data_IF_289588177803
#
_entry.id   IF_289588177803
#
_cell.length_a   1.000
_cell.length_b   1.000
_cell.length_c   1.000
_cell.angle_alpha   90.00
_cell.angle_beta   90.00
_cell.angle_gamma   90.00
#
_symmetry.space_group_name_H-M   'P 1'
#
loop_
_entity.id
_entity.type
_entity.pdbx_description
1 polymer ?
#
# COMPACT_ATOMS: atom_id res chain seq x y z
N UNK A 1 18.07 3.27 12.59
CA UNK A 1 17.76 1.46 12.87
C UNK A 1 19.11 1.07 11.68
N UNK A 2 19.67 0.07 12.07
CA UNK A 2 20.67 -0.24 11.01
C UNK A 2 21.26 -1.82 10.62
N UNK A 3 20.93 -2.08 9.81
CA UNK A 3 20.65 -3.59 9.59
C UNK A 3 22.05 -4.08 8.32
N UNK A 4 22.82 -4.79 8.92
CA UNK A 4 24.30 -5.64 7.94
C UNK A 4 24.53 -6.80 8.51
N UNK A 5 25.12 -7.29 7.38
CA UNK A 5 25.79 -8.91 8.09
C UNK A 5 27.05 -8.60 8.90
N UNK A 6 27.40 -9.29 9.95
CA UNK A 6 28.64 -8.86 10.70
C UNK A 6 30.12 -9.59 10.13
N UNK A 7 30.81 -9.28 10.89
CA UNK A 7 32.25 -10.26 10.68
C UNK A 7 31.97 -11.69 10.69
N UNK A 8 31.14 -12.08 11.30
CA UNK A 8 30.87 -13.68 11.40
C UNK A 8 30.11 -14.61 10.28
N UNK A 9 29.76 -13.22 9.65
CA UNK A 9 28.45 -13.49 8.64
C UNK A 9 27.16 -13.83 8.78
N UNK A 10 26.92 -13.44 9.72
CA UNK A 10 25.49 -12.98 10.69
C UNK A 10 24.54 -12.14 10.71
N UNK A 11 23.28 -11.92 10.79
CA UNK A 11 22.58 -10.77 10.53
C UNK A 11 22.94 -10.03 11.56
N UNK A 12 22.93 -8.80 12.11
CA UNK A 12 23.05 -7.78 13.02
C UNK A 12 21.66 -6.85 12.67
N UNK A 13 20.95 -6.63 13.53
CA UNK A 13 20.00 -5.48 14.08
C UNK A 13 20.50 -4.14 14.83
N UNK A 14 20.91 -2.72 14.53
CA UNK A 14 21.03 -1.87 15.84
C UNK A 14 19.74 -1.05 15.54
N UNK A 15 19.59 -0.69 16.97
CA UNK A 15 18.48 -0.02 17.32
C UNK A 15 19.03 1.36 18.17
N UNK A 16 18.56 2.64 18.46
CA UNK A 16 18.84 3.10 19.80
C UNK A 16 19.14 2.24 20.71
N UNK A 17 18.26 1.66 21.43
CA UNK A 17 18.13 0.62 22.38
C UNK A 17 19.31 -0.73 22.83
N UNK A 18 19.32 -0.81 21.30
CA UNK A 18 20.85 -1.87 21.55
C UNK A 18 20.92 -2.89 20.50
N UNK A 19 21.28 -3.85 19.97
CA UNK A 19 21.72 -4.87 19.17
C UNK A 19 21.21 -6.24 19.51
N UNK A 20 20.91 -6.71 18.07
CA UNK A 20 20.01 -8.10 18.11
C UNK A 20 21.42 -8.76 16.77
N UNK A 21 21.90 -9.87 16.81
CA UNK A 21 22.49 -11.06 16.41
C UNK A 21 21.44 -12.25 15.67
N UNK A 22 21.21 -12.59 14.90
CA UNK A 22 20.02 -13.48 14.56
C UNK A 22 20.34 -13.89 12.98
N UNK A 23 20.49 -14.95 12.81
CA UNK A 23 20.97 -16.31 11.65
C UNK A 23 19.80 -15.49 10.13
N UNK A 24 18.78 -14.51 10.48
CA UNK A 24 18.18 -13.97 9.27
C UNK A 24 17.39 -12.73 9.67
N UNK A 25 17.17 -11.71 8.60
CA UNK A 25 16.20 -10.85 9.14
C UNK A 25 15.47 -11.06 8.06
N UNK A 26 14.20 -10.27 8.22
CA UNK A 26 13.28 -10.08 7.48
C UNK A 26 13.18 -8.46 7.54
N UNK A 27 13.20 -7.62 6.66
CA UNK A 27 12.32 -6.56 6.05
C UNK A 27 11.39 -6.33 5.69
N UNK A 28 10.21 -6.50 6.12
CA UNK A 28 8.77 -6.07 5.96
C UNK A 28 8.57 -4.50 6.28
N UNK A 29 9.04 -3.47 6.59
CA UNK A 29 8.15 -2.21 6.81
C UNK A 29 7.54 -1.03 5.65
N UNK A 30 7.55 -2.07 4.34
CA UNK A 30 7.03 -1.54 3.05
C UNK A 30 7.75 0.07 2.88
N UNK A 31 7.00 0.44 2.61
CA UNK A 31 6.76 2.44 2.31
C UNK A 31 7.67 3.17 3.83
N UNK A 32 8.19 2.33 4.92
CA UNK A 32 8.30 2.94 6.08
C UNK A 32 10.17 2.54 5.99
N UNK A 33 10.36 1.63 5.69
CA UNK A 33 12.29 1.18 5.51
C UNK A 33 13.09 2.28 5.21
N UNK A 34 12.96 3.26 4.48
CA UNK A 34 13.65 4.47 4.68
C UNK A 34 14.91 4.60 4.30
N UNK A 35 15.89 4.81 5.34
CA UNK A 35 17.22 4.51 5.63
C UNK A 35 17.77 3.61 6.31
N UNK A 36 16.59 2.62 6.38
CA UNK A 36 17.09 1.35 7.00
C UNK A 36 17.83 0.47 5.80
N UNK A 37 17.21 0.50 4.45
CA UNK A 37 17.42 0.10 3.30
C UNK A 37 16.91 0.90 1.78
N UNK A 38 17.87 1.89 2.30
CA UNK A 38 17.83 2.78 1.04
C UNK A 38 17.94 2.16 -0.80
N UNK A 39 18.57 1.08 -0.61
CA UNK A 39 17.95 0.34 -2.13
C UNK A 39 16.84 -0.27 -2.49
N UNK A 40 16.04 -0.48 -1.41
CA UNK A 40 14.80 -1.15 -1.88
C UNK A 40 13.56 0.06 -1.46
N UNK A 41 13.97 1.34 -0.77
CA UNK A 41 13.18 2.32 -0.78
C UNK A 41 12.80 3.03 -2.74
N UNK A 42 14.22 3.09 -3.33
CA UNK A 42 14.35 3.54 -4.41
C UNK A 42 13.52 2.68 -5.87
N UNK A 43 12.95 1.29 -5.48
CA UNK A 43 12.28 0.58 -6.01
C UNK A 43 10.93 1.02 -5.89
N UNK A 44 10.49 1.64 -5.24
CA UNK A 44 9.04 2.06 -4.80
C UNK A 44 8.40 3.37 -4.56
N UNK A 45 7.43 3.41 -4.67
CA UNK A 45 6.81 4.74 -4.73
C UNK A 45 5.91 4.95 -3.29
N UNK A 46 5.96 5.55 -2.36
CA UNK A 46 4.90 5.65 -1.30
C UNK A 46 3.97 6.30 -1.70
N UNK A 47 2.51 5.82 -1.82
CA UNK A 47 1.26 6.19 -2.19
C UNK A 47 0.59 6.66 -1.34
N UNK A 48 -0.19 7.74 -0.30
CA UNK A 48 -1.38 7.78 0.64
C UNK A 48 -2.69 7.44 -0.45
N UNK A 49 -2.85 6.47 0.09
CA UNK A 49 -4.56 6.18 0.32
C UNK A 49 -5.16 6.32 1.21
N UNK A 50 -6.34 6.68 0.96
CA UNK A 50 -7.44 7.09 1.99
C UNK A 50 -8.80 5.99 1.89
N UNK A 51 -9.65 6.46 3.06
CA UNK A 51 -11.12 5.62 3.24
C UNK A 51 -11.60 6.35 4.23
N UNK A 52 -13.18 6.53 3.58
CA UNK A 52 -13.81 6.76 5.45
C UNK A 52 -15.03 6.04 5.36
N UNK A 53 -16.21 6.29 6.66
CA UNK A 53 -17.17 5.67 6.88
C UNK A 53 -18.40 6.61 7.44
N UNK A 54 -19.36 6.52 7.24
CA UNK A 54 -20.71 6.64 7.09
C UNK A 54 -20.75 6.76 8.76
N UNK A 55 -21.84 7.11 9.35
CA UNK A 55 -22.26 6.90 10.41
C UNK A 55 -23.55 5.70 9.81
N UNK A 56 -24.06 4.50 10.87
CA UNK A 56 -25.25 3.43 9.83
C UNK A 56 -26.06 4.36 9.61
N UNK A 57 -26.24 3.66 8.45
CA UNK A 57 -27.18 4.03 7.18
C UNK A 57 -28.70 3.27 7.54
N UNK A 58 -28.41 2.63 8.43
CA UNK A 58 -29.58 1.41 8.91
C UNK A 58 -29.91 0.82 7.73
N UNK A 59 -30.33 -0.90 7.57
CA UNK A 59 -30.39 -2.05 6.74
C UNK A 59 -31.75 -1.52 5.32
N UNK A 60 -32.15 -1.01 5.74
CA UNK A 60 -33.35 -0.54 4.51
C UNK A 60 -32.15 0.12 3.66
N UNK A 61 -31.85 1.53 4.11
CA UNK A 61 -31.11 2.57 3.32
C UNK A 61 -29.83 1.71 2.41
N UNK A 62 -28.66 1.22 3.85
CA UNK A 62 -27.86 0.23 3.27
C UNK A 62 -28.00 -0.79 1.63
N UNK A 63 -29.21 -1.64 2.03
CA UNK A 63 -29.30 -2.48 0.90
C UNK A 63 -30.12 -2.10 0.18
N UNK A 64 -30.59 -0.48 -0.19
CA UNK A 64 -31.01 0.10 -1.31
C UNK A 64 -29.94 0.59 -1.79
N UNK A 65 -28.50 0.58 -1.42
CA UNK A 65 -27.32 1.35 -2.39
C UNK A 65 -26.80 0.42 -2.53
N UNK A 66 -26.51 -1.12 -2.44
CA UNK A 66 -25.55 -2.19 -2.20
C UNK A 66 -26.96 -3.36 -2.03
N UNK A 67 -27.42 -3.42 -2.93
CA UNK A 67 -28.41 -5.03 -2.52
C UNK A 67 -27.58 -6.03 -2.38
N UNK A 68 -26.56 -6.29 -3.05
CA UNK A 68 -25.53 -7.24 -2.74
C UNK A 68 -25.14 -7.30 -1.80
N UNK A 69 -24.57 -6.32 -1.06
CA UNK A 69 -23.67 -5.46 -0.20
C UNK A 69 -22.03 -6.48 -0.63
N UNK A 70 -22.01 -6.61 -1.72
CA UNK A 70 -20.60 -6.98 -2.68
C UNK A 70 -19.89 -5.82 -2.21
N UNK A 71 -18.44 -5.67 -2.43
CA UNK A 71 -17.44 -5.03 -2.23
C UNK A 71 -17.32 -4.48 -3.96
N UNK A 72 -17.33 -3.11 -4.20
CA UNK A 72 -17.29 -2.47 -5.58
C UNK A 72 -16.00 -1.45 -5.67
N UNK A 73 -15.44 -1.77 -7.01
CA UNK A 73 -14.50 -0.72 -7.52
C UNK A 73 -15.03 -0.81 -9.00
N UNK A 74 -14.83 0.55 -9.61
CA UNK A 74 -14.87 1.38 -10.75
C UNK A 74 -13.64 1.13 -12.09
N UNK A 75 -13.70 1.07 -12.72
CA UNK A 75 -12.83 1.10 -13.85
C UNK A 75 -11.87 2.31 -14.15
N UNK A 76 -11.75 3.17 -12.85
CA UNK A 76 -11.19 4.37 -13.39
C UNK A 76 -9.46 4.34 -13.12
N UNK A 77 -8.82 5.17 -13.42
CA UNK A 77 -7.14 4.85 -12.67
C UNK A 77 -6.97 5.38 -11.51
N UNK A 78 -7.86 6.17 -11.36
CA UNK A 78 -7.86 6.46 -9.53
C UNK A 78 -8.76 6.07 -9.34
N UNK A 79 -9.24 4.24 -8.96
CA UNK A 79 -10.70 4.19 -8.39
C UNK A 79 -11.60 4.35 -7.08
N UNK A 80 -12.63 4.55 -7.75
CA UNK A 80 -13.36 4.16 -6.10
C UNK A 80 -13.78 3.38 -6.12
N UNK A 81 -13.84 2.80 -4.85
CA UNK A 81 -13.88 1.94 -4.27
C UNK A 81 -15.23 1.82 -3.03
N UNK A 82 -15.86 0.73 -2.74
CA UNK A 82 -17.33 0.87 -1.84
C UNK A 82 -17.34 -0.32 -1.47
N UNK A 83 -18.07 -0.44 0.02
CA UNK A 83 -18.52 -1.46 0.08
C UNK A 83 -19.65 -1.26 2.10
N UNK A 84 -20.25 -1.94 1.80
CA UNK A 84 -20.81 -1.85 3.59
C UNK A 84 -20.33 -2.67 4.40
N UNK A 85 -20.16 -2.00 5.64
CA UNK A 85 -20.01 -2.53 7.03
C UNK A 85 -20.84 -3.74 7.30
N UNK A 86 -20.60 -4.31 8.64
CA UNK A 86 -21.83 -5.38 9.18
C UNK A 86 -22.79 -4.50 9.43
N UNK A 87 -22.47 -3.31 10.68
CA UNK A 87 -23.21 -2.11 11.14
C UNK A 87 -23.73 -1.39 10.07
N UNK A 88 -24.13 -1.94 9.01
CA UNK A 88 -24.58 -1.14 7.79
C UNK A 88 -24.05 0.65 7.27
N UNK A 89 -22.89 0.81 7.80
CA UNK A 89 -21.99 2.30 6.91
C UNK A 89 -21.25 1.78 5.79
N UNK A 90 -21.26 2.55 5.25
CA UNK A 90 -20.49 3.04 3.99
C UNK A 90 -19.43 3.06 4.07
N UNK A 91 -18.45 1.88 3.85
CA UNK A 91 -16.96 2.62 3.57
C UNK A 91 -16.62 2.72 2.48
N UNK A 92 -16.07 4.08 2.38
CA UNK A 92 -15.98 4.62 1.06
C UNK A 92 -14.27 5.15 0.87
N UNK A 93 -13.22 3.86 0.15
CA UNK A 93 -12.14 4.27 -0.16
C UNK A 93 -12.09 5.10 -2.13
N UNK A 94 -11.49 6.14 -2.16
CA UNK A 94 -11.47 6.45 -3.43
C UNK A 94 -9.90 7.90 -3.06
N UNK A 95 -9.77 8.34 -4.15
CA UNK A 95 -8.76 9.31 -4.30
C UNK A 95 -7.53 9.09 -3.38
N UNK A 96 -6.25 8.69 -4.39
CA UNK A 96 -5.23 8.05 -4.17
C UNK A 96 -4.56 9.86 -3.85
N UNK A 97 -3.62 10.16 -2.89
CA UNK A 97 -2.92 11.25 -2.88
C UNK A 97 -1.01 10.45 -2.90
N UNK A 98 -0.77 11.64 -3.76
CA UNK A 98 0.78 11.06 -4.34
C UNK A 98 1.61 11.88 -4.25
N UNK A 99 1.23 13.01 -3.54
CA UNK A 99 2.14 14.04 -2.34
C UNK A 99 2.05 13.14 -1.12
N UNK A 100 3.07 13.13 0.07
CA UNK A 100 3.35 12.21 1.13
C UNK A 100 2.48 13.24 2.36
N UNK A 101 1.36 13.72 1.88
CA UNK A 101 0.77 14.81 2.58
C UNK A 101 -0.38 14.31 2.47
N UNK A 102 -1.16 14.05 3.40
CA UNK A 102 -2.48 13.92 3.59
C UNK A 102 -3.39 15.63 3.30
N UNK A 103 -4.89 15.24 2.65
CA UNK A 103 -5.78 16.72 3.03
C UNK A 103 -5.82 17.22 3.97
N UNK A 104 -5.73 18.27 4.38
CA UNK A 104 -5.78 19.23 5.20
C UNK A 104 -7.29 18.80 6.02
N UNK A 105 -8.33 18.53 5.28
CA UNK A 105 -9.53 17.99 5.36
C UNK A 105 -10.13 16.83 4.88
N UNK A 106 -9.45 15.74 5.31
CA UNK A 106 -9.65 14.64 4.68
C UNK A 106 -11.19 14.17 4.33
N UNK A 107 -12.35 14.18 5.83
CA UNK A 107 -13.29 13.49 6.03
C UNK A 107 -14.27 14.32 4.61
N UNK A 108 -13.83 15.91 4.37
CA UNK A 108 -14.65 16.86 3.54
C UNK A 108 -14.61 16.41 2.35
N UNK A 109 -13.11 16.16 1.98
CA UNK A 109 -12.83 15.46 0.68
C UNK A 109 -13.15 13.65 0.09
N UNK A 110 -13.20 13.18 1.13
CA UNK A 110 -13.62 11.82 0.92
C UNK A 110 -14.92 12.21 0.56
N UNK A 111 -16.03 12.94 1.46
CA UNK A 111 -16.90 12.75 1.35
C UNK A 111 -17.91 13.25 -0.09
N UNK A 112 -17.03 14.49 -0.91
CA UNK A 112 -17.01 14.88 -2.21
C UNK A 112 -16.92 13.69 -3.35
N UNK A 113 -16.26 12.53 -2.93
CA UNK A 113 -15.51 11.61 -3.83
C UNK A 113 -17.27 10.58 -3.22
N UNK A 114 -17.12 10.46 -2.25
CA UNK A 114 -18.71 9.80 -2.00
C UNK A 114 -20.27 10.31 -2.99
N UNK A 115 -20.21 11.87 -2.72
CA UNK A 115 -21.48 12.07 -3.08
C UNK A 115 -21.82 12.62 -4.83
N UNK A 116 -20.70 11.80 -5.18
CA UNK A 116 -20.43 11.73 -6.92
C UNK A 116 -20.97 10.58 -7.14
N UNK A 117 -20.97 9.85 -6.26
CA UNK A 117 -21.63 8.08 -6.65
C UNK A 117 -22.75 7.81 -5.92
N UNK A 118 -23.36 8.66 -4.47
CA UNK A 118 -24.01 8.15 -4.16
C UNK A 118 -24.80 9.86 -3.67
N UNK A 119 -25.51 10.42 -4.40
CA UNK A 119 -25.83 11.74 -4.35
C UNK A 119 -26.48 11.92 -3.16
N UNK A 120 -28.01 10.57 -2.88
CA UNK A 120 -28.75 10.83 -1.91
C UNK A 120 -28.05 10.59 -0.84
N UNK A 121 -26.87 10.50 -0.34
CA UNK A 121 -26.27 10.68 0.89
C UNK A 121 -26.21 12.03 1.51
N UNK A 122 -26.63 12.82 0.99
CA UNK A 122 -26.28 14.48 1.28
C UNK A 122 -26.59 14.98 2.63
N UNK A 123 -27.40 14.05 3.59
CA UNK A 123 -27.61 14.02 4.88
C UNK A 123 -26.61 13.58 5.69
N UNK A 124 -25.75 12.17 5.37
CA UNK A 124 -25.44 11.71 5.98
C UNK A 124 -23.86 11.86 6.60
N UNK A 125 -23.62 11.54 7.72
CA UNK A 125 -22.70 11.76 8.54
C UNK A 125 -21.31 11.47 8.30
N UNK A 126 -19.97 11.65 7.93
CA UNK A 126 -18.75 10.83 7.98
C UNK A 126 -18.42 11.08 9.57
N UNK A 127 -18.37 9.93 10.02
CA UNK A 127 -17.86 9.27 11.19
C UNK A 127 -16.14 9.44 11.32
N UNK A 128 -15.82 8.58 10.65
CA UNK A 128 -14.63 8.09 10.23
C UNK A 128 -13.58 8.37 9.00
N UNK A 129 -12.71 9.01 9.03
CA UNK A 129 -11.62 9.13 7.91
C UNK A 129 -10.05 8.78 8.39
N UNK A 130 -9.73 7.87 7.75
CA UNK A 130 -8.46 7.50 8.09
C UNK A 130 -7.41 7.41 6.27
N UNK A 131 -5.81 7.26 6.48
CA UNK A 131 -5.19 6.73 5.34
C UNK A 131 -4.30 6.01 6.15
N UNK A 132 -3.43 5.85 5.10
CA UNK A 132 -1.67 5.22 5.14
C UNK A 132 -1.14 4.93 4.03
N UNK A 133 0.09 4.93 4.10
CA UNK A 133 0.85 5.11 2.61
C UNK A 133 0.64 3.55 2.46
N UNK A 134 1.14 3.24 1.28
CA UNK A 134 1.17 1.57 0.38
C UNK A 134 2.23 2.37 -0.69
N UNK A 135 3.00 1.20 -1.14
CA UNK A 135 3.79 1.20 -1.67
C UNK A 135 3.70 1.02 -3.11
N UNK A 136 4.03 1.57 -4.53
CA UNK A 136 3.75 0.93 -5.63
C UNK A 136 5.43 0.60 -6.10
N UNK A 137 5.65 -0.16 -7.25
CA UNK A 137 6.44 -0.63 -7.92
C UNK A 137 6.39 0.02 -9.31
N UNK A 138 7.07 0.06 -10.23
CA UNK A 138 7.39 0.78 -11.71
C UNK A 138 6.07 -0.42 -11.91
N UNK A 139 6.27 -1.92 -12.17
CA UNK A 139 5.96 -3.17 -13.11
C UNK A 139 4.86 -3.35 -11.89
N UNK A 140 4.22 -2.87 -10.87
CA UNK A 140 3.06 -2.87 -10.21
C UNK A 140 2.93 -4.60 -9.39
N UNK A 141 4.14 -5.21 -9.79
CA UNK A 141 4.39 -6.63 -9.31
C UNK A 141 5.18 -6.94 -7.72
N UNK A 142 4.60 -7.77 -7.13
CA UNK A 142 5.60 -7.33 -5.72
C UNK A 142 7.03 -7.84 -5.60
N UNK A 143 7.64 -7.16 -4.93
CA UNK A 143 8.70 -7.06 -4.92
C UNK A 143 9.51 -7.74 -3.41
N UNK A 144 10.13 -9.40 -4.00
CA UNK A 144 10.77 -9.84 -3.09
C UNK A 144 12.09 -10.37 -3.44
N UNK A 145 12.98 -10.67 -2.37
CA UNK A 145 14.42 -11.13 -2.68
C UNK A 145 14.81 -11.24 -1.36
N UNK A 146 16.82 -10.98 -1.51
CA UNK A 146 17.62 -11.33 -0.42
C UNK A 146 18.06 -9.75 -0.95
N UNK A 147 19.10 -9.45 0.52
CA UNK A 147 19.75 -7.96 -0.30
C UNK A 147 21.11 -8.68 0.82
N UNK A 148 21.08 -9.95 1.19
CA UNK A 148 22.13 -10.38 1.45
C UNK A 148 22.05 -12.07 1.78
N UNK A 149 22.73 -12.73 1.87
CA UNK A 149 22.03 -14.36 2.12
C UNK A 149 21.17 -14.40 3.29
N UNK A 150 21.20 -13.54 4.41
CA UNK A 150 20.85 -13.73 5.83
C UNK A 150 19.79 -12.20 5.95
N UNK A 151 19.77 -11.79 4.74
CA UNK A 151 18.61 -10.40 5.03
C UNK A 151 17.87 -10.37 3.74
N UNK A 152 16.68 -10.69 4.19
CA UNK A 152 15.43 -10.97 3.26
C UNK A 152 14.34 -9.86 3.00
N UNK A 153 14.01 -9.05 2.49
CA UNK A 153 12.99 -8.57 2.47
C UNK A 153 11.26 -8.82 1.30
N UNK A 154 10.06 -8.38 1.85
CA UNK A 154 9.35 -7.93 1.25
C UNK A 154 8.03 -6.31 1.17
N UNK A 155 8.04 -6.14 -0.10
CA UNK A 155 7.85 -4.80 -0.85
C UNK A 155 7.53 -5.14 -1.72
N UNK A 156 6.69 -3.51 -2.12
CA UNK A 156 5.89 -3.58 -3.62
C UNK A 156 4.47 -4.30 -3.64
N UNK A 157 4.04 -4.20 -2.86
CA UNK A 157 2.70 -5.24 -3.25
C UNK A 157 1.41 -4.25 -4.26
N UNK A 158 1.72 -2.64 -4.00
CA UNK A 158 1.16 -2.40 -5.10
C UNK A 158 -0.61 -2.65 -5.25
N UNK A 159 -0.50 -2.29 -3.96
CA UNK A 159 -2.34 -2.42 -3.50
C UNK A 159 -2.78 -4.24 -3.35
N UNK A 160 -2.03 -4.77 -3.34
CA UNK A 160 -2.14 -6.26 -3.44
C UNK A 160 -2.28 -7.08 -2.43
N UNK A 161 -1.51 -6.09 -1.34
CA UNK A 161 -1.12 -6.54 0.29
C UNK A 161 -2.02 -7.50 0.94
N UNK A 162 -3.42 -7.26 0.71
CA UNK A 162 -4.27 -7.99 1.72
C UNK A 162 -4.31 -9.43 0.75
N UNK A 163 -4.15 -9.71 0.03
CA UNK A 163 -4.16 -11.14 -0.62
C UNK A 163 -2.71 -11.85 -1.29
N UNK A 164 -1.70 -10.85 -1.03
CA UNK A 164 -0.62 -11.55 -1.25
C UNK A 164 0.18 -11.80 -0.25
N UNK A 165 0.07 -11.12 1.14
CA UNK A 165 0.77 -10.91 2.09
C UNK A 165 1.06 -12.19 3.09
N UNK A 166 -0.08 -12.63 3.05
CA UNK A 166 -0.12 -14.02 3.56
C UNK A 166 0.86 -14.95 2.94
N UNK A 167 0.65 -15.51 1.68
CA UNK A 167 1.83 -16.17 0.39
C UNK A 167 3.35 -15.69 0.97
N UNK A 168 3.52 -14.57 1.08
CA UNK A 168 4.39 -14.18 1.17
C UNK A 168 5.35 -14.45 2.27
N UNK A 169 4.41 -13.62 3.17
CA UNK A 169 5.00 -14.35 4.59
C UNK A 169 5.56 -16.12 4.81
N UNK A 170 4.53 -16.76 4.13
CA UNK A 170 4.52 -18.47 3.98
C UNK A 170 6.14 -18.30 3.13
N UNK A 171 6.34 -18.11 2.20
CA UNK A 171 7.23 -18.27 1.09
C UNK A 171 8.63 -17.85 1.84
N UNK A 172 8.33 -16.39 2.72
CA UNK A 172 9.85 -16.31 3.34
C UNK A 172 10.02 -17.47 4.77
N UNK A 173 8.97 -17.43 5.00
CA UNK A 173 9.33 -18.77 5.84
C UNK A 173 9.72 -19.59 5.72
N UNK A 174 9.23 -20.61 5.05
CA UNK A 174 9.84 -21.49 3.65
C UNK A 174 11.21 -21.39 3.24
N UNK A 175 11.55 -19.86 2.51
CA UNK A 175 12.84 -19.53 2.28
C UNK A 175 14.19 -19.70 3.48
N UNK A 176 13.90 -18.99 4.85
CA UNK A 176 14.43 -18.84 5.91
C UNK A 176 14.63 -20.09 6.22
N UNK A 177 13.76 -21.04 6.36
CA UNK A 177 13.80 -22.78 6.85
C UNK A 177 14.51 -23.50 5.85
N UNK A 178 14.83 -22.76 4.68
CA UNK A 178 15.99 -23.41 3.40
C UNK A 178 15.43 -23.99 2.96
N UNK A 179 14.11 -23.88 2.23
CA UNK A 179 13.58 -23.99 1.33
C UNK A 179 13.01 -23.11 0.25
N UNK A 180 14.19 -22.39 -0.49
CA UNK A 180 13.65 -21.36 -1.03
C UNK A 180 12.97 -21.11 -2.31
N UNK A 181 12.88 -22.12 -2.75
CA UNK A 181 12.72 -22.31 -4.60
C UNK A 181 11.01 -21.60 -4.58
N UNK A 182 10.15 -21.48 -4.63
CA UNK A 182 8.91 -20.71 -4.45
C UNK A 182 9.31 -19.20 -4.52
N UNK A 183 10.12 -18.80 -3.50
CA UNK A 183 10.74 -17.71 -3.03
C UNK A 183 11.81 -16.96 -4.04
N UNK A 184 12.68 -18.02 -4.41
CA UNK A 184 13.31 -17.64 -5.47
C UNK A 184 12.47 -17.06 -7.04
N UNK A 185 11.58 -18.04 -7.34
CA UNK A 185 10.25 -17.83 -8.14
C UNK A 185 10.08 -16.13 -8.31
N UNK A 186 9.51 -15.64 -7.42
CA UNK A 186 9.45 -14.31 -7.23
C UNK A 186 10.51 -13.42 -7.41
N UNK A 187 11.33 -13.61 -6.42
CA UNK A 187 12.45 -13.25 -6.39
C UNK A 187 13.45 -13.27 -8.16
N UNK A 188 12.80 -13.20 -8.97
CA UNK A 188 13.23 -13.37 -10.22
C UNK A 188 12.77 -12.11 -11.18
N UNK A 189 11.64 -11.52 -10.72
CA UNK A 189 10.75 -10.20 -11.37
C UNK A 189 11.81 -8.93 -11.15
N UNK A 190 12.10 -8.37 -12.06
CA UNK A 190 12.83 -7.31 -12.23
C UNK A 190 12.41 -5.94 -11.82
N UNK A 191 12.96 -5.46 -10.76
CA UNK A 191 11.95 -4.00 -10.52
C UNK A 191 13.24 -2.97 -10.67
N UNK A 192 13.28 -1.93 -11.46
CA UNK A 192 13.90 -0.83 -11.80
C UNK A 192 13.50 -0.11 -10.56
N UNK A 193 14.84 1.09 -10.10
CA UNK A 193 14.47 2.07 -9.31
C UNK A 193 13.68 3.26 -10.16
N UNK A 194 12.91 4.19 -9.60
CA UNK A 194 12.04 4.92 -10.07
C UNK A 194 13.38 5.81 -10.73
N UNK A 195 12.83 6.72 -11.62
CA UNK A 195 13.64 7.24 -12.59
C UNK A 195 14.38 8.58 -11.97
N UNK A 196 15.22 9.68 -12.00
CA UNK A 196 15.69 10.92 -11.30
C UNK A 196 15.87 10.71 -9.89
N UNK A 197 15.87 9.53 -9.15
CA UNK A 197 15.82 9.49 -7.19
C UNK A 197 14.85 10.11 -6.68
N UNK A 198 15.07 10.40 -5.28
CA UNK A 198 13.90 10.84 -4.56
C UNK A 198 13.64 12.27 -5.19
N UNK A 199 14.37 13.44 -5.94
CA UNK A 199 13.86 14.38 -6.09
C UNK A 199 12.51 14.50 -7.84
N UNK A 200 13.21 13.67 -8.71
CA UNK A 200 12.18 13.38 -9.46
C UNK A 200 11.22 12.36 -9.98
N UNK A 201 11.38 11.22 -8.34
CA UNK A 201 10.15 10.82 -8.34
C UNK A 201 8.96 10.93 -8.03
N UNK A 202 8.64 12.13 -7.42
CA UNK A 202 6.89 12.61 -7.09
C UNK A 202 6.53 13.52 -8.58
N UNK A 203 7.98 14.46 -9.02
CA UNK A 203 7.12 15.37 -9.87
C UNK A 203 6.47 14.20 -11.25
N UNK A 204 7.56 13.28 -11.70
CA UNK A 204 6.89 11.88 -12.87
C UNK A 204 5.84 11.45 -12.71
N UNK A 205 5.85 11.02 -11.12
CA UNK A 205 4.33 10.62 -10.98
C UNK A 205 2.85 11.84 -11.20
N UNK A 206 3.44 13.01 -10.37
CA UNK A 206 2.14 13.91 -10.48
C UNK A 206 1.94 14.06 -12.08
N UNK A 207 2.47 13.77 -12.89
CA UNK A 207 2.68 14.21 -14.54
C UNK A 207 1.81 13.21 -15.09
N UNK A 208 2.23 11.54 -14.84
CA UNK A 208 1.69 10.78 -15.78
C UNK A 208 0.59 10.31 -14.46
N UNK A 209 0.10 10.79 -13.68
CA UNK A 209 -1.23 11.28 -13.14
C UNK A 209 -2.41 11.61 -13.53
N UNK A 210 -1.67 13.54 -13.88
CA UNK A 210 -2.36 14.36 -14.38
C UNK A 210 -2.82 13.96 -15.93
N UNK A 211 -1.84 12.67 -16.73
CA UNK A 211 -2.63 12.58 -17.58
C UNK A 211 -3.25 10.99 -17.81
N UNK A 212 -3.37 10.35 -16.65
CA UNK A 212 -4.57 9.37 -16.85
C UNK A 212 -5.76 10.10 -16.53
N UNK A 213 -5.76 11.49 -15.52
CA UNK A 213 -6.89 11.83 -15.36
C UNK A 213 -7.45 12.35 -16.26
N UNK A 214 -6.50 13.25 -17.04
CA UNK A 214 -7.08 13.69 -18.15
C UNK A 214 -7.70 12.45 -19.67
N UNK A 215 -7.02 11.78 -19.56
CA UNK A 215 -7.89 10.46 -20.53
C UNK A 215 -9.03 9.63 -19.04
N UNK A 216 -9.34 10.08 -18.09
CA UNK A 216 -10.38 9.74 -17.66
C UNK A 216 -11.55 10.75 -17.72
N UNK A 217 -11.22 12.21 -18.15
CA UNK A 217 -12.18 12.58 -18.36
C UNK A 217 -12.80 12.55 -19.81
N UNK A 218 -12.28 12.50 -20.71
CA UNK A 218 -12.49 12.24 -22.10
C UNK A 218 -12.55 10.83 -22.64
#
# INVERSE_FOLDING_TARGET
MDVRTDGGGRACVRTAQGEVRCDAVLLAGNANLGAVAPQLARRIMPVGTYIMATEPLGRARAERLIPSRAAVCDTQFVLDYYRLSDDDRLLFGGRVSYSTVSPQDLPATMRRGMLRVFPQLGDVAVTHAWGGFVDITMNRAPDFGRLAPDIYYLQGFSGHGLALTGLAGQLAAEAIAGQAERFDLFARLQHRPFPGGDLLRTPALVLGMLWYRLRDLF
#
